data_IF_190181882527
#
_entry.id   IF_190181882527
#
_cell.length_a   1.000
_cell.length_b   1.000
_cell.length_c   1.000
_cell.angle_alpha   90.00
_cell.angle_beta   90.00
_cell.angle_gamma   90.00
#
_symmetry.space_group_name_H-M   'P 1'
#
loop_
_entity.id
_entity.type
_entity.pdbx_description
1 polymer ?
#
# COMPACT_ATOMS: atom_id res chain seq x y z
N UNK A 1 -8.37 -9.80 13.82
CA UNK A 1 -8.75 -8.35 13.18
C UNK A 1 -10.01 -7.97 12.95
N UNK A 2 -10.41 -6.71 13.46
CA UNK A 2 -12.13 -6.36 13.44
C UNK A 2 -12.00 -5.89 11.95
N UNK A 3 -13.51 -6.13 11.34
CA UNK A 3 -13.99 -5.47 9.76
C UNK A 3 -13.55 -4.15 10.12
N UNK A 4 -13.39 -2.93 11.02
CA UNK A 4 -13.01 -1.74 10.54
C UNK A 4 -11.93 -1.31 10.58
N UNK A 5 -11.14 -2.49 10.89
CA UNK A 5 -9.44 -2.38 10.75
C UNK A 5 -9.24 -2.51 9.29
N UNK A 6 -9.65 -3.63 8.29
CA UNK A 6 -9.92 -3.68 7.51
C UNK A 6 -9.93 -2.70 6.34
N UNK A 7 -11.41 -1.97 6.58
CA UNK A 7 -11.68 -0.96 5.96
C UNK A 7 -10.99 -0.03 6.07
N UNK A 8 -10.40 0.52 7.28
CA UNK A 8 -9.35 1.71 7.13
C UNK A 8 -7.97 1.22 5.98
N UNK A 9 -7.21 0.29 6.16
CA UNK A 9 -6.00 0.17 4.89
C UNK A 9 -6.86 -0.18 3.76
N UNK A 10 -7.94 -0.33 3.44
CA UNK A 10 -8.55 -0.51 1.83
C UNK A 10 -8.60 1.36 1.60
N UNK A 11 -8.94 1.85 2.06
CA UNK A 11 -9.46 3.57 2.43
C UNK A 11 -7.81 4.32 2.27
N UNK A 12 -6.97 3.60 2.73
CA UNK A 12 -5.77 4.60 2.87
C UNK A 12 -5.11 3.84 1.33
N UNK A 13 -5.33 2.15 1.35
CA UNK A 13 -4.53 2.15 0.05
C UNK A 13 -5.20 2.88 -1.39
N UNK A 14 -6.57 3.45 -1.49
CA UNK A 14 -6.97 4.17 -2.63
C UNK A 14 -6.28 5.34 -2.55
N UNK A 15 -6.16 5.99 -1.34
CA UNK A 15 -5.89 7.39 -1.80
C UNK A 15 -4.08 7.20 -1.95
N UNK A 16 -3.05 6.25 -1.25
CA UNK A 16 -2.23 5.96 -1.41
C UNK A 16 -2.18 5.95 -3.29
N UNK A 17 -2.24 5.34 -4.03
CA UNK A 17 -2.73 4.43 -5.15
C UNK A 17 -2.93 5.79 -5.96
N UNK A 18 -4.26 6.73 -5.57
CA UNK A 18 -4.17 7.83 -6.42
C UNK A 18 -3.11 8.77 -6.14
N UNK A 19 -2.00 8.89 -5.58
CA UNK A 19 -1.03 9.77 -5.80
C UNK A 19 0.06 9.01 -6.82
N UNK A 20 0.16 7.77 -6.15
CA UNK A 20 0.81 7.16 -6.94
C UNK A 20 0.54 7.16 -8.95
N UNK A 21 -0.85 7.01 -8.93
CA UNK A 21 -1.58 7.10 -10.16
C UNK A 21 -0.97 8.73 -10.78
N UNK A 22 -0.66 9.53 -10.25
CA UNK A 22 -0.23 10.82 -10.42
C UNK A 22 1.36 11.17 -10.57
N UNK A 23 1.97 10.04 -10.60
CA UNK A 23 3.79 10.01 -10.42
C UNK A 23 4.41 8.92 -11.29
N UNK A 24 3.08 8.69 -12.61
CA UNK A 24 3.68 7.17 -12.83
C UNK A 24 4.93 7.34 -13.75
N UNK A 25 5.39 8.50 -14.56
CA UNK A 25 6.05 9.26 -15.52
C UNK A 25 6.94 9.95 -14.42
N UNK A 26 7.10 9.79 -13.21
CA UNK A 26 8.46 10.05 -12.57
C UNK A 26 8.95 8.73 -11.64
N UNK A 27 7.97 7.89 -11.47
CA UNK A 27 8.70 6.57 -11.15
C UNK A 27 9.34 5.81 -12.47
N UNK A 28 8.74 5.50 -13.54
CA UNK A 28 9.32 5.15 -14.92
C UNK A 28 10.33 5.43 -15.05
N UNK A 29 10.59 7.56 -14.83
CA UNK A 29 11.90 7.83 -15.50
C UNK A 29 12.80 7.22 -14.72
N UNK A 30 12.35 7.49 -13.08
CA UNK A 30 13.50 7.16 -11.81
C UNK A 30 13.80 5.85 -11.59
N UNK A 31 13.19 4.82 -11.72
CA UNK A 31 12.90 3.64 -11.91
C UNK A 31 12.78 3.18 -10.31
N UNK A 32 11.85 4.03 -9.78
CA UNK A 32 12.06 3.85 -8.44
C UNK A 32 10.67 4.42 -7.84
N UNK A 33 10.05 3.96 -6.80
CA UNK A 33 9.16 4.62 -5.88
C UNK A 33 9.59 6.06 -5.25
N UNK A 34 9.22 7.28 -5.63
CA UNK A 34 9.95 8.50 -4.99
C UNK A 34 9.71 8.00 -3.84
N UNK A 35 10.82 8.49 -2.91
CA UNK A 35 11.16 8.61 -1.54
C UNK A 35 10.28 9.45 -0.58
N UNK A 36 9.43 10.56 -0.55
CA UNK A 36 8.18 10.88 -0.02
C UNK A 36 7.20 9.91 -0.04
N UNK A 37 7.01 9.39 -1.40
CA UNK A 37 5.77 8.73 -1.34
C UNK A 37 5.65 7.26 -0.81
N UNK A 38 7.32 6.57 -0.75
CA UNK A 38 7.64 5.55 0.24
C UNK A 38 7.69 5.73 1.65
N UNK A 39 7.87 7.00 2.03
CA UNK A 39 7.73 7.28 3.40
C UNK A 39 6.02 7.71 3.80
N UNK A 40 5.34 7.92 2.59
CA UNK A 40 3.94 8.42 3.34
C UNK A 40 3.18 6.38 3.24
N UNK A 41 3.60 5.53 2.29
CA UNK A 41 3.56 4.44 2.47
C UNK A 41 4.09 3.44 3.97
N UNK A 42 5.01 3.94 4.21
CA UNK A 42 5.72 3.29 5.31
C UNK A 42 4.78 3.92 6.84
N UNK A 43 4.59 5.15 6.77
CA UNK A 43 4.14 5.59 7.98
C UNK A 43 2.34 5.00 8.17
N UNK A 44 1.70 4.95 6.46
CA UNK A 44 0.64 4.17 7.25
C UNK A 44 0.95 2.27 7.47
N UNK A 45 1.88 2.30 7.31
CA UNK A 45 2.19 0.61 7.83
C UNK A 45 2.09 -0.19 6.86
N UNK A 46 1.78 0.16 5.53
CA UNK A 46 1.56 -0.88 4.24
C UNK A 46 2.74 -2.03 4.14
N UNK A 47 4.26 -1.29 4.74
CA UNK A 47 5.06 -2.80 4.66
C UNK A 47 5.33 -3.87 6.03
N UNK A 48 4.05 -3.36 6.49
CA UNK A 48 4.35 -4.16 8.01
C UNK A 48 2.28 -4.78 7.98
N UNK A 49 1.72 -5.51 6.49
CA UNK A 49 0.71 -5.71 6.43
C UNK A 49 0.42 -7.39 6.91
N UNK A 50 1.62 -8.06 6.48
CA UNK A 50 1.40 -9.33 6.92
C UNK A 50 2.51 -9.62 8.23
N UNK A 51 2.56 -8.74 9.16
CA UNK A 51 3.83 -9.24 9.98
C UNK A 51 2.59 -9.15 11.40
N UNK A 52 3.11 -10.03 12.47
CA UNK A 52 2.08 -10.35 13.41
C UNK A 52 1.89 -9.43 14.19
N UNK A 53 0.93 -9.08 14.78
CA UNK A 53 0.47 -8.13 15.65
C UNK A 53 1.08 -7.79 16.97
N UNK A 54 1.90 -9.24 17.16
CA UNK A 54 2.69 -9.67 18.48
C UNK A 54 4.27 -8.79 18.59
N UNK A 55 4.41 -8.42 16.98
CA UNK A 55 5.39 -7.84 16.98
C UNK A 55 5.62 -6.78 15.87
N UNK A 56 3.72 -5.56 16.25
CA UNK A 56 3.55 -4.23 16.08
C UNK A 56 3.03 -4.76 14.27
N UNK A 57 2.84 -5.57 13.53
CA UNK A 57 2.31 -5.53 12.37
C UNK A 57 0.52 -5.94 12.12
N UNK A 58 0.07 -5.66 11.09
CA UNK A 58 -1.43 -5.57 10.96
C UNK A 58 -1.92 -6.84 10.99
N UNK A 59 -0.98 -7.98 11.17
CA UNK A 59 -1.75 -9.76 10.85
C UNK A 59 -2.66 -9.64 9.36
N UNK A 60 -2.78 -9.22 8.37
CA UNK A 60 -3.86 -9.21 7.57
C UNK A 60 -3.82 -10.37 7.23
N UNK A 61 -5.53 -10.34 6.66
CA UNK A 61 -6.42 -11.45 6.36
C UNK A 61 -5.70 -11.53 4.84
N UNK A 62 -5.03 -12.86 4.08
CA UNK A 62 -4.70 -12.74 3.02
C UNK A 62 -5.50 -11.88 1.51
N UNK A 63 -6.97 -12.12 1.86
CA UNK A 63 -8.12 -12.08 0.64
C UNK A 63 -8.69 -10.22 0.66
N UNK A 64 -7.66 -9.42 1.88
CA UNK A 64 -7.68 -8.47 2.05
C UNK A 64 -5.85 -7.67 1.71
N UNK A 65 -4.83 -8.29 2.19
CA UNK A 65 -3.86 -8.05 1.30
C UNK A 65 -3.96 -8.01 -0.10
N UNK A 66 -4.55 -9.04 -0.64
CA UNK A 66 -4.59 -8.91 -2.37
C UNK A 66 -5.58 -8.30 -2.87
N UNK A 67 -6.57 -7.48 -2.06
CA UNK A 67 -7.02 -6.85 -2.53
C UNK A 67 -6.21 -5.28 -2.08
N UNK A 68 -5.75 -5.04 -1.24
CA UNK A 68 -4.66 -3.84 -1.38
C UNK A 68 -3.84 -3.66 -2.77
N UNK A 69 -3.08 -4.77 -2.92
CA UNK A 69 -2.44 -5.20 -4.40
C UNK A 69 -2.74 -4.96 -5.56
N UNK A 70 -4.21 -5.33 -5.59
CA UNK A 70 -4.57 -4.73 -6.60
C UNK A 70 -4.84 -3.57 -6.57
N UNK A 71 -5.25 -2.66 -5.70
CA UNK A 71 -6.16 -1.10 -5.90
C UNK A 71 -4.47 -0.11 -6.06
N UNK A 72 -3.13 -1.06 -5.48
CA UNK A 72 -2.25 -0.19 -6.34
C UNK A 72 -1.47 -0.96 -7.45
N UNK A 73 -1.87 -2.03 -8.27
CA UNK A 73 -1.43 -2.73 -9.22
C UNK A 73 -2.68 -1.84 -10.47
N UNK A 74 -3.62 -1.39 -9.99
CA UNK A 74 -4.61 -0.33 -10.73
C UNK A 74 -3.95 0.86 -11.18
N UNK A 75 -2.73 1.37 -10.51
CA UNK A 75 -2.26 2.54 -10.15
C UNK A 75 -1.09 2.63 -10.94
N UNK A 76 -0.48 1.59 -10.42
CA UNK A 76 0.96 1.25 -11.34
C UNK A 76 1.50 -0.26 -10.77
N UNK A 77 1.52 -1.35 -12.09
CA UNK A 77 2.12 -2.34 -11.67
C UNK A 77 3.11 -2.56 -10.90
N UNK A 78 4.22 -1.41 -11.24
CA UNK A 78 5.46 -1.51 -10.49
C UNK A 78 6.16 -1.41 -9.19
N UNK A 79 4.62 -0.44 -8.24
CA UNK A 79 5.12 -0.21 -7.64
C UNK A 79 3.63 -1.17 -6.77
N UNK A 80 3.21 -1.81 -7.33
CA UNK A 80 2.70 -3.16 -6.77
C UNK A 80 2.84 -4.65 -6.43
N UNK A 81 4.44 -4.42 -7.36
CA UNK A 81 5.51 -5.33 -6.60
C UNK A 81 6.56 -5.49 -5.93
#
# INVERSE_FOLDING_TARGET
>A
MSKTHSAKYLGEAQELAAKVAKRVDEIDEGRQIPTDLFRDMAEAGFFNLLVPESLGGAEMQPLVFFEIIRIFALADASTAW
#
